data_IF_727493390639
#
_entry.id   IF_727493390639
#
_cell.length_a   1.000
_cell.length_b   1.000
_cell.length_c   1.000
_cell.angle_alpha   90.00
_cell.angle_beta   90.00
_cell.angle_gamma   90.00
#
_symmetry.space_group_name_H-M   'P 1'
#
loop_
_entity.id
_entity.type
_entity.pdbx_description
1 polymer ?
#
# COMPACT_ATOMS: atom_id res chain seq x y z
N UNK A 1 3.70 -21.58 -8.37
CA UNK A 1 3.74 -21.07 -9.85
C UNK A 1 2.98 -19.52 -9.55
N UNK A 2 3.75 -18.38 -9.49
CA UNK A 2 3.63 -17.12 -8.99
C UNK A 2 3.58 -16.27 -9.73
N UNK A 3 2.07 -15.95 -10.00
CA UNK A 3 1.26 -15.16 -11.19
C UNK A 3 1.84 -13.63 -10.45
N UNK A 4 3.15 -13.58 -11.23
CA UNK A 4 3.81 -11.81 -11.05
C UNK A 4 3.05 -10.85 -11.87
N UNK A 5 1.40 -10.81 -11.32
CA UNK A 5 0.72 -9.83 -12.21
C UNK A 5 0.65 -8.63 -11.40
N UNK A 6 1.65 -7.34 -11.19
CA UNK A 6 1.73 -6.18 -11.07
C UNK A 6 0.73 -5.27 -11.49
N UNK A 7 -0.80 -6.11 -11.79
CA UNK A 7 -2.04 -5.14 -11.76
C UNK A 7 -2.59 -4.85 -10.91
N UNK A 8 -3.20 -4.11 -11.17
CA UNK A 8 -4.54 -3.19 -10.48
C UNK A 8 -5.36 -4.76 -10.67
N UNK A 9 -6.19 -4.83 -8.99
CA UNK A 9 -6.94 -5.90 -9.06
C UNK A 9 -8.32 -5.54 -9.44
N UNK A 10 -8.68 -4.30 -10.05
CA UNK A 10 -10.06 -3.65 -10.63
C UNK A 10 -9.83 -3.70 -12.08
N UNK A 11 -8.82 -3.30 -12.73
CA UNK A 11 -8.83 -3.21 -13.80
C UNK A 11 -7.97 -3.98 -14.69
N UNK A 12 -6.59 -4.38 -13.93
CA UNK A 12 -5.83 -5.05 -14.80
C UNK A 12 -4.34 -3.95 -15.04
N UNK A 13 -4.52 -2.88 -15.12
CA UNK A 13 -3.76 -2.06 -15.69
C UNK A 13 -2.23 -1.78 -14.64
N UNK A 14 -0.97 -1.86 -15.55
CA UNK A 14 -0.19 -2.55 -14.64
C UNK A 14 0.19 -0.89 -13.46
N UNK A 15 1.12 -1.48 -12.29
CA UNK A 15 1.02 -0.82 -10.98
C UNK A 15 2.74 -0.75 -11.03
N UNK A 16 2.47 0.96 -11.45
CA UNK A 16 4.07 1.35 -10.59
C UNK A 16 3.97 1.45 -9.13
N UNK A 17 5.32 0.85 -8.22
CA UNK A 17 4.73 1.35 -6.32
C UNK A 17 5.37 2.96 -6.48
N UNK A 18 5.71 3.70 -6.80
CA UNK A 18 5.88 4.92 -6.53
C UNK A 18 5.00 5.69 -7.19
N UNK A 19 4.17 5.51 -8.19
CA UNK A 19 2.62 5.84 -9.08
C UNK A 19 1.93 5.94 -7.90
N UNK A 20 1.93 4.58 -7.36
CA UNK A 20 0.88 4.26 -6.33
C UNK A 20 1.39 4.89 -5.08
N UNK A 21 2.28 5.13 -4.42
CA UNK A 21 2.58 5.86 -3.42
C UNK A 21 1.55 7.51 -3.94
N UNK A 22 2.50 8.20 -4.86
CA UNK A 22 1.68 9.04 -4.73
C UNK A 22 0.15 9.54 -4.94
N UNK A 23 -0.67 8.38 -5.25
CA UNK A 23 -1.61 8.31 -5.49
C UNK A 23 -2.84 7.93 -3.84
N UNK A 24 -1.73 7.85 -3.01
CA UNK A 24 -2.05 7.63 -1.81
C UNK A 24 -2.76 8.75 -0.89
N UNK A 25 -3.91 8.65 -0.57
CA UNK A 25 -4.65 10.42 -0.09
C UNK A 25 -4.63 10.44 1.57
N UNK A 26 -3.65 9.26 2.32
CA UNK A 26 -3.73 9.51 3.97
C UNK A 26 -3.89 7.54 4.70
N UNK A 27 -3.75 7.91 5.73
CA UNK A 27 -3.09 7.02 6.66
C UNK A 27 -4.69 6.77 6.92
N UNK A 28 -5.08 5.12 6.64
CA UNK A 28 -6.13 4.67 7.06
C UNK A 28 -6.49 4.05 8.56
N UNK A 29 -5.24 3.24 8.41
CA UNK A 29 -4.91 2.24 10.41
C UNK A 29 -3.43 2.80 10.50
N UNK A 30 -3.09 3.33 11.22
CA UNK A 30 -1.66 3.53 11.67
C UNK A 30 -0.73 2.44 12.35
N UNK A 31 -2.10 1.68 13.46
CA UNK A 31 -1.39 0.15 13.99
C UNK A 31 -0.87 -0.67 12.79
N UNK A 32 -1.60 -0.87 11.36
CA UNK A 32 -1.44 -1.79 10.46
C UNK A 32 -0.48 -0.99 9.60
N UNK A 33 -0.50 0.17 9.36
CA UNK A 33 0.44 1.25 8.26
C UNK A 33 -0.43 1.26 7.40
N UNK A 34 -1.64 1.01 7.30
CA UNK A 34 -2.23 0.75 6.12
C UNK A 34 -2.59 2.09 5.40
N UNK A 35 -2.46 2.35 4.44
CA UNK A 35 -2.89 3.65 3.46
C UNK A 35 -4.29 3.40 2.33
N UNK A 36 -4.89 4.68 2.63
CA UNK A 36 -5.77 4.69 1.40
C UNK A 36 -5.04 5.33 -0.37
N UNK A 37 -5.77 4.42 -1.23
CA UNK A 37 -5.14 4.96 -2.39
C UNK A 37 -6.40 4.40 -3.71
N UNK A 38 -6.07 5.51 -4.71
CA UNK A 38 -6.49 4.94 -5.71
C UNK A 38 -5.68 5.02 -7.04
N UNK A 39 -5.98 3.69 -7.42
CA UNK A 39 -5.88 3.22 -9.08
C UNK A 39 -5.12 4.47 -9.81
N UNK A 40 -3.98 4.83 -9.93
CA UNK A 40 -3.59 5.94 -11.24
C UNK A 40 -4.43 5.95 -12.24
N UNK A 41 -4.67 4.74 -13.02
CA UNK A 41 -5.58 4.51 -14.27
C UNK A 41 -6.98 4.49 -14.28
N UNK A 42 -7.38 3.49 -12.81
CA UNK A 42 -9.03 3.99 -13.53
C UNK A 42 -9.65 4.47 -12.12
N UNK A 43 -8.86 4.63 -10.96
CA UNK A 43 -9.13 5.42 -10.02
C UNK A 43 -10.31 4.61 -9.11
N UNK A 44 -10.05 3.62 -9.50
CA UNK A 44 -10.80 2.60 -8.08
C UNK A 44 -9.94 2.61 -6.92
N UNK A 45 -10.60 2.34 -5.81
CA UNK A 45 -10.17 2.50 -3.96
C UNK A 45 -9.40 1.63 -4.40
N UNK A 46 -8.37 1.66 -3.65
CA UNK A 46 -7.09 0.54 -2.87
C UNK A 46 -6.71 0.64 -1.75
N UNK A 47 -6.64 -0.16 -1.01
CA UNK A 47 -6.07 -0.35 0.20
C UNK A 47 -4.85 -0.79 -0.10
N UNK A 48 -3.76 -0.19 0.69
CA UNK A 48 -2.43 -0.44 0.53
C UNK A 48 -1.47 -0.28 1.82
N UNK A 49 -0.96 -1.65 2.00
CA UNK A 49 0.17 -1.32 3.42
C UNK A 49 1.52 -1.79 2.57
N UNK A 50 2.32 -0.59 3.04
CA UNK A 50 4.21 -0.36 2.23
C UNK A 50 4.80 -1.70 3.74
N UNK A 51 5.40 -2.46 3.10
CA UNK A 51 6.64 -3.44 3.72
C UNK A 51 7.80 -3.16 3.33
N UNK A 52 8.52 -3.02 3.60
CA UNK A 52 10.44 -3.53 3.11
C UNK A 52 10.37 -4.07 2.06
N UNK A 53 10.73 -3.54 1.53
CA UNK A 53 10.98 -4.04 -0.22
C UNK A 53 9.96 -4.57 -0.87
N UNK A 54 8.56 -3.92 -0.76
CA UNK A 54 6.93 -4.22 -1.26
C UNK A 54 5.79 -3.48 -0.97
N UNK A 55 4.82 -3.45 -2.08
CA UNK A 55 3.54 -2.54 -1.56
C UNK A 55 2.73 -3.81 -1.25
N UNK A 56 2.00 -4.53 -0.41
CA UNK A 56 0.78 -5.23 -0.47
C UNK A 56 -0.11 -4.65 -0.62
N UNK A 57 -1.19 -5.33 -1.34
CA UNK A 57 -2.24 -4.45 -1.97
C UNK A 57 -3.45 -5.31 -1.03
N UNK A 58 -4.97 -4.61 -0.15
CA UNK A 58 -5.86 -6.06 0.06
C UNK A 58 -7.28 -5.13 0.51
N UNK A 59 -7.14 -5.75 1.78
CA UNK A 59 -8.69 -4.92 2.76
C UNK A 59 -7.76 -5.34 3.93
N UNK A 60 -8.51 -4.28 4.69
CA UNK A 60 -8.61 -4.17 6.15
C UNK A 60 -10.01 -4.64 6.22
N UNK A 61 -9.76 -6.03 7.34
CA UNK A 61 -10.58 -6.89 7.61
C UNK A 61 -10.98 -7.13 8.78
N UNK A 62 -11.68 -7.78 9.34
CA UNK A 62 -11.73 -8.57 11.02
C UNK A 62 -12.88 -9.10 11.46
N UNK A 63 -13.10 -9.54 12.42
CA UNK A 63 -13.99 -10.32 13.28
C UNK A 63 -14.19 -10.38 14.88
N UNK A 64 -14.71 -10.23 15.63
CA UNK A 64 -14.56 -9.91 16.92
C UNK A 64 -13.83 -9.34 17.59
N UNK A 65 -13.13 -7.88 17.20
CA UNK A 65 -12.43 -7.28 17.66
C UNK A 65 -11.04 -6.95 17.44
N UNK A 66 -10.72 -8.20 16.82
CA UNK A 66 -9.23 -7.70 15.92
C UNK A 66 -9.32 -7.87 14.47
N UNK A 67 -8.37 -5.76 14.15
CA UNK A 67 -8.49 -6.10 13.08
C UNK A 67 -7.29 -6.70 12.41
N UNK A 68 -7.53 -6.50 11.14
CA UNK A 68 -6.09 -7.26 10.23
C UNK A 68 -5.88 -6.80 8.88
N UNK A 69 -5.13 -7.53 8.13
CA UNK A 69 -4.84 -6.52 7.02
C UNK A 69 -4.84 -8.30 5.99
N UNK A 70 -5.41 -7.99 5.39
CA UNK A 70 -5.84 -9.61 4.09
C UNK A 70 -4.79 -8.78 2.99
N UNK A 71 -4.11 -9.51 2.69
CA UNK A 71 -3.11 -9.17 1.29
C UNK A 71 -4.00 -9.84 0.29
N UNK A 72 -4.65 -9.50 -0.99
CA UNK A 72 -4.91 -10.18 -1.96
C UNK A 72 -3.79 -10.19 -2.97
N UNK A 73 -2.97 -9.03 -3.33
CA UNK A 73 -1.70 -8.97 -4.31
C UNK A 73 -0.22 -8.13 -3.52
N UNK A 74 0.62 -9.05 -4.05
CA UNK A 74 1.93 -7.71 -3.75
C UNK A 74 2.77 -7.67 -4.64
N UNK A 75 3.00 -6.62 -4.58
CA UNK A 75 4.08 -5.07 -5.90
C UNK A 75 5.35 -5.22 -5.03
N UNK A 76 6.10 -6.12 -5.79
CA UNK A 76 7.88 -5.84 -5.78
C UNK A 76 7.99 -3.84 -5.84
N UNK A 77 8.62 -3.85 -5.02
CA UNK A 77 9.28 -2.21 -4.69
C UNK A 77 10.82 -2.36 -4.02
N UNK A 78 12.17 -2.76 -4.92
CA UNK A 78 12.89 -3.21 -4.06
C UNK A 78 13.60 -1.63 -3.82
N UNK A 79 13.92 -1.48 -2.80
CA UNK A 79 14.47 -0.22 -1.54
C UNK A 79 13.63 0.07 -1.53
N UNK A 80 12.21 -0.01 -1.06
CA UNK A 80 10.98 1.04 -0.18
C UNK A 80 11.49 0.44 1.08
N UNK A 81 12.07 1.35 1.91
CA UNK A 81 12.08 1.00 3.29
C UNK A 81 10.48 2.27 3.91
N UNK A 82 10.21 1.26 5.10
CA UNK A 82 9.06 2.09 5.58
C UNK A 82 9.59 2.63 7.63
N UNK A 83 9.11 3.37 8.02
CA UNK A 83 9.40 4.02 9.44
C UNK A 83 8.01 4.35 9.99
N UNK A 84 7.77 3.45 10.97
CA UNK A 84 6.12 3.89 12.05
C UNK A 84 6.90 4.49 12.65
N UNK A 85 6.21 5.53 13.28
CA UNK A 85 6.35 6.35 14.38
C UNK A 85 5.27 6.54 15.03
N UNK A 86 4.52 6.17 16.01
CA UNK A 86 3.48 6.45 16.50
C UNK A 86 2.01 6.80 15.68
N UNK A 87 1.45 7.90 14.89
CA UNK A 87 0.38 7.95 14.18
C UNK A 87 0.72 8.53 12.80
N UNK A 88 2.22 8.46 12.67
CA UNK A 88 3.06 8.71 11.27
C UNK A 88 3.66 7.59 10.55
N UNK A 89 3.54 7.51 9.57
CA UNK A 89 4.08 6.30 8.48
C UNK A 89 5.17 7.33 7.67
N UNK A 90 6.05 7.09 7.34
CA UNK A 90 7.42 7.87 6.51
C UNK A 90 7.28 6.64 6.00
N UNK A 91 8.01 6.55 4.32
CA UNK A 91 8.24 5.50 3.66
C UNK A 91 9.25 6.25 2.35
N UNK A 92 10.22 5.79 2.27
CA UNK A 92 11.42 6.11 1.26
C UNK A 92 11.58 5.05 -0.07
N UNK A 93 11.94 5.44 -1.63
CA UNK A 93 11.95 4.28 -2.11
C UNK A 93 12.41 5.72 -3.46
N UNK A 94 13.61 5.10 -3.49
CA UNK A 94 13.76 5.33 -4.78
C UNK A 94 14.57 7.10 -4.71
N UNK A 95 15.05 7.60 -3.63
CA UNK A 95 15.47 9.08 -3.22
C UNK A 95 14.34 9.95 -2.61
N UNK A 96 12.87 9.15 -3.16
CA UNK A 96 11.30 9.66 -2.94
C UNK A 96 11.19 9.54 -1.65
N UNK A 97 10.13 10.53 -0.74
CA UNK A 97 9.74 10.00 0.15
C UNK A 97 8.13 10.62 0.33
N UNK A 98 7.66 9.85 1.11
CA UNK A 98 6.23 9.82 1.72
C UNK A 98 6.16 9.90 3.11
N UNK A 99 4.61 11.26 3.72
CA UNK A 99 4.72 11.22 4.77
C UNK A 99 3.23 10.89 5.12
N UNK A 100 2.59 10.14 6.03
CA UNK A 100 1.08 10.46 6.11
C UNK A 100 1.47 10.22 7.42
N UNK A 101 0.12 11.00 7.92
CA UNK A 101 -0.43 10.99 9.61
C UNK A 101 -1.90 10.59 9.59
N UNK A 102 -2.37 10.21 10.27
CA UNK A 102 -3.82 10.44 10.63
C UNK A 102 -4.64 11.56 10.86
#
# INVERSE_FOLDING_TARGET
MVKRESGCPLCGARLDAAALLDACSGLLDADLGVLAARCPACQGYLEVRPVEGRLDLGYLGGAGGSRRFEVALSLLAEGLAVEAAGDVLRIALAGRHWTFAE
#
